data_IF_077270276480
#
_entry.id   IF_077270276480
#
_cell.length_a   1.000
_cell.length_b   1.000
_cell.length_c   1.000
_cell.angle_alpha   90.00
_cell.angle_beta   90.00
_cell.angle_gamma   90.00
#
_symmetry.space_group_name_H-M   'P 1'
#
loop_
_entity.id
_entity.type
_entity.pdbx_description
1 polymer ?
#
# COMPACT_ATOMS: atom_id res chain seq x y z
N UNK A 1 6.67 -0.52 19.97
CA UNK A 1 6.76 -1.14 18.60
C UNK A 1 4.98 -1.22 18.56
N UNK A 2 4.55 -0.87 17.68
CA UNK A 2 3.23 -0.80 17.45
C UNK A 2 2.76 -1.05 16.22
N UNK A 3 2.24 -2.05 15.89
CA UNK A 3 1.26 -2.08 14.50
C UNK A 3 0.34 -2.01 14.46
N UNK A 4 -0.33 -0.79 13.54
CA UNK A 4 -1.35 -0.69 13.26
C UNK A 4 -2.21 -0.54 11.38
N UNK A 5 -3.20 0.04 11.22
CA UNK A 5 -3.52 0.56 10.37
C UNK A 5 -3.27 1.47 9.76
N UNK A 6 -2.95 1.61 8.31
CA UNK A 6 -2.66 3.11 7.75
C UNK A 6 -3.69 3.93 7.88
N UNK A 7 -2.98 5.33 8.27
CA UNK A 7 -3.88 6.28 8.65
C UNK A 7 -3.30 7.59 7.70
N UNK A 8 -4.69 8.18 6.75
CA UNK A 8 -4.42 9.29 5.54
C UNK A 8 -2.94 10.16 6.02
N UNK A 9 -2.82 10.65 7.23
CA UNK A 9 -1.88 11.32 7.95
C UNK A 9 -0.57 10.33 7.55
N UNK A 10 -0.34 9.20 7.34
CA UNK A 10 0.87 8.60 7.38
C UNK A 10 1.72 8.68 5.59
N UNK A 11 0.97 8.66 4.98
CA UNK A 11 1.48 9.21 3.04
C UNK A 11 2.89 9.91 3.14
N UNK A 12 3.18 10.72 4.17
CA UNK A 12 4.50 11.07 3.97
C UNK A 12 5.78 10.42 4.79
N UNK A 13 5.42 9.70 5.50
CA UNK A 13 6.23 9.01 6.02
C UNK A 13 6.46 7.23 5.71
N UNK A 14 5.43 7.22 5.18
CA UNK A 14 5.21 5.98 3.99
C UNK A 14 6.43 6.32 2.76
N UNK A 15 6.23 7.06 2.31
CA UNK A 15 6.92 7.67 1.29
C UNK A 15 8.25 8.37 1.62
N UNK A 16 8.48 8.62 2.70
CA UNK A 16 10.21 8.90 3.17
C UNK A 16 10.73 7.37 3.81
N UNK A 17 10.06 6.02 3.69
CA UNK A 17 9.99 5.10 4.53
C UNK A 17 10.54 4.44 3.21
N UNK A 18 9.55 4.55 2.18
CA UNK A 18 9.91 3.31 0.67
C UNK A 18 11.07 4.25 0.08
N UNK A 19 11.76 5.76 0.35
CA UNK A 19 13.21 6.31 -0.28
C UNK A 19 14.36 5.83 0.36
N UNK A 20 13.99 5.56 1.36
CA UNK A 20 15.01 4.95 2.01
C UNK A 20 15.39 3.54 1.71
N UNK A 21 14.47 2.69 1.56
CA UNK A 21 14.34 1.19 1.61
C UNK A 21 14.83 0.77 0.19
N UNK A 22 14.83 1.58 -0.67
CA UNK A 22 14.35 1.19 -2.15
C UNK A 22 14.11 2.14 -3.45
N UNK A 23 13.90 3.37 -2.74
CA UNK A 23 13.78 5.12 -3.80
C UNK A 23 14.71 4.78 -4.90
N UNK A 24 16.20 4.24 -4.50
CA UNK A 24 17.07 4.41 -6.05
C UNK A 24 16.58 3.27 -6.92
N UNK A 25 15.97 2.37 -6.88
CA UNK A 25 15.54 1.54 -7.83
C UNK A 25 13.82 1.28 -8.08
N UNK A 26 13.07 1.65 -6.45
CA UNK A 26 12.22 1.81 -7.63
C UNK A 26 11.32 3.41 -6.71
N UNK A 27 11.72 4.36 -7.39
CA UNK A 27 11.36 6.02 -7.16
C UNK A 27 9.89 5.95 -7.04
N UNK A 28 9.12 6.66 -5.96
CA UNK A 28 7.95 6.48 -5.62
C UNK A 28 7.71 7.82 -5.30
N UNK A 29 6.51 8.96 -5.90
CA UNK A 29 6.31 9.86 -4.91
C UNK A 29 4.53 9.69 -5.18
N UNK A 30 4.22 10.95 -4.38
CA UNK A 30 2.94 10.86 -3.94
C UNK A 30 2.37 10.83 -4.36
N UNK A 31 2.03 11.09 -6.23
CA UNK A 31 1.16 10.56 -7.18
C UNK A 31 0.91 9.35 -7.30
N UNK A 32 1.84 8.77 -7.50
CA UNK A 32 1.74 7.40 -8.11
C UNK A 32 1.93 6.97 -6.76
N UNK A 33 1.97 6.99 -5.73
CA UNK A 33 0.91 6.49 -4.30
C UNK A 33 -0.13 6.12 -4.36
N UNK A 34 -0.61 7.61 -4.61
CA UNK A 34 -2.00 7.78 -5.04
C UNK A 34 -2.75 7.04 -5.90
N UNK A 35 -2.50 6.90 -6.84
CA UNK A 35 -2.74 6.47 -8.04
C UNK A 35 -2.51 4.71 -8.05
N UNK A 36 -1.66 4.33 -7.11
CA UNK A 36 -1.72 2.65 -7.22
C UNK A 36 -1.89 1.87 -5.99
N UNK A 37 -1.98 3.01 -5.21
CA UNK A 37 -2.60 2.37 -3.47
C UNK A 37 -4.09 2.71 -3.32
N UNK A 38 -4.50 4.19 -3.24
CA UNK A 38 -5.51 4.78 -2.60
C UNK A 38 -6.72 4.32 -3.98
N UNK A 39 -6.04 4.71 -4.95
CA UNK A 39 -7.37 4.46 -6.30
C UNK A 39 -7.30 3.49 -6.64
N UNK A 40 -6.64 2.06 -6.40
CA UNK A 40 -6.65 0.74 -6.87
C UNK A 40 -8.33 0.22 -6.88
N UNK A 41 -8.39 -0.81 -7.26
CA UNK A 41 -10.17 -0.99 -7.08
C UNK A 41 -10.37 -2.19 -6.33
N UNK A 42 -8.77 -2.48 -6.08
CA UNK A 42 -8.91 -3.75 -5.14
C UNK A 42 -8.40 -2.92 -3.32
N UNK A 43 -8.29 -1.59 -3.16
CA UNK A 43 -8.15 -1.13 -2.51
C UNK A 43 -8.91 -1.70 -0.86
N UNK A 44 -8.23 -1.60 -0.22
CA UNK A 44 -9.16 -2.22 1.07
C UNK A 44 -8.22 -0.97 2.14
N UNK A 45 -8.78 -0.34 2.70
CA UNK A 45 -8.21 -0.05 4.07
C UNK A 45 -7.96 -0.36 5.14
N UNK A 46 -8.61 -1.72 5.17
CA UNK A 46 -8.25 -2.85 6.47
C UNK A 46 -7.21 -3.68 6.27
N UNK A 47 -6.30 -3.68 5.01
CA UNK A 47 -5.40 -4.05 4.53
C UNK A 47 -4.10 -3.71 4.47
N UNK A 48 -3.90 -2.09 5.10
CA UNK A 48 -2.69 -1.47 5.30
C UNK A 48 -2.38 -1.58 6.39
N UNK A 49 -1.51 -2.10 6.47
CA UNK A 49 -0.72 -1.88 8.16
C UNK A 49 0.89 -0.83 8.07
N UNK A 50 1.14 -0.16 8.73
CA UNK A 50 1.99 -0.09 9.29
C UNK A 50 2.88 -0.44 10.73
N UNK A 51 3.75 -0.31 10.86
CA UNK A 51 5.19 -0.75 12.30
C UNK A 51 5.42 0.40 12.33
N UNK A 52 5.35 1.12 14.06
CA UNK A 52 5.91 2.17 14.21
C UNK A 52 6.66 1.92 15.50
N UNK A 53 7.57 2.84 15.79
CA UNK A 53 8.83 2.55 17.44
C UNK A 53 8.00 3.45 18.13
N UNK A 54 8.18 3.90 19.32
CA UNK A 54 8.13 4.45 20.33
C UNK A 54 7.78 5.88 20.52
N UNK A 55 8.91 6.55 19.47
CA UNK A 55 8.80 7.66 19.28
C UNK A 55 8.11 8.31 17.62
N UNK A 56 7.23 7.24 17.12
CA UNK A 56 6.13 7.05 16.13
C UNK A 56 6.79 7.49 14.87
N UNK A 57 8.22 6.49 14.54
CA UNK A 57 8.74 6.54 13.31
C UNK A 57 8.07 5.48 12.80
N UNK A 58 7.92 5.21 11.36
CA UNK A 58 7.54 4.18 10.52
C UNK A 58 8.51 3.54 10.12
N UNK A 59 8.42 1.86 10.62
CA UNK A 59 9.74 0.98 10.57
C UNK A 59 9.37 0.03 9.58
N UNK A 60 8.08 -0.23 9.13
CA UNK A 60 7.64 -1.35 7.98
C UNK A 60 6.13 -0.67 7.70
N UNK A 61 5.70 -1.03 6.47
CA UNK A 61 4.74 -0.69 5.53
C UNK A 61 4.29 -1.96 5.07
N UNK A 62 3.30 -2.43 5.27
CA UNK A 62 2.52 -3.53 4.59
C UNK A 62 1.54 -3.08 3.92
N UNK A 63 0.78 -3.90 2.36
CA UNK A 63 -0.27 -3.43 1.90
C UNK A 63 -0.50 -4.77 0.69
N UNK A 64 -1.84 -4.96 1.41
CA UNK A 64 -2.50 -6.48 0.57
C UNK A 64 -3.91 -5.71 -0.03
N UNK A 65 -3.56 -6.73 -1.59
CA UNK A 65 -4.77 -5.88 -2.69
C UNK A 65 -5.68 -7.15 -2.26
N UNK A 66 -6.99 -6.87 -1.85
CA UNK A 66 -8.29 -7.52 -1.62
C UNK A 66 -9.19 -7.65 -2.80
N UNK A 67 -8.78 -8.69 -3.62
CA UNK A 67 -9.75 -9.18 -4.76
C UNK A 67 -11.66 -9.17 -4.44
N UNK A 68 -12.26 -8.39 -4.75
CA UNK A 68 -13.15 -8.79 -4.71
C UNK A 68 -14.37 -9.08 -5.61
N UNK A 69 -14.92 -9.90 -5.89
CA UNK A 69 -15.50 -10.81 -6.85
C UNK A 69 -17.03 -9.63 -7.00
N UNK A 70 -17.52 -9.76 -8.29
CA UNK A 70 -16.78 -10.73 -9.33
C UNK A 70 -16.19 -9.89 -10.53
N UNK A 71 -14.43 -10.91 -10.46
CA UNK A 71 -13.46 -10.38 -11.40
C UNK A 71 -14.51 -10.58 -13.43
N UNK A 72 -15.78 -11.42 -13.03
CA UNK A 72 -16.18 -11.54 -14.47
C UNK A 72 -17.05 -10.70 -15.08
N UNK A 73 -16.90 -9.36 -15.19
CA UNK A 73 -17.52 -8.67 -16.03
C UNK A 73 -16.31 -7.78 -16.17
N UNK A 74 -15.51 -8.22 -16.51
CA UNK A 74 -14.09 -7.45 -17.41
C UNK A 74 -13.43 -8.66 -18.60
N UNK A 75 -14.31 -10.06 -18.64
CA UNK A 75 -13.91 -10.71 -19.72
C UNK A 75 -12.14 -10.93 -19.60
N UNK A 76 -11.55 -10.86 -19.09
CA UNK A 76 -10.11 -11.44 -18.84
C UNK A 76 -9.57 -11.66 -17.64
N UNK A 77 -9.77 -13.16 -16.88
CA UNK A 77 -8.95 -14.29 -17.08
C UNK A 77 -8.89 -14.98 -17.60
N UNK A 78 -7.49 -15.61 -18.53
CA UNK A 78 -7.51 -16.86 -18.89
C UNK A 78 -7.60 -18.06 -17.99
N UNK A 79 -8.30 -19.50 -17.94
CA UNK A 79 -8.28 -20.58 -17.62
C UNK A 79 -7.02 -20.43 -17.15
N UNK A 80 -6.58 -21.11 -15.82
CA UNK A 80 -5.13 -21.46 -15.11
C UNK A 80 -5.54 -23.36 -15.25
N UNK A 81 -5.05 -23.90 -16.22
CA UNK A 81 -4.60 -25.37 -16.17
C UNK A 81 -3.37 -25.69 -15.56
#
# INVERSE_FOLDING_TARGET
>A
MQIRLLRAEDEPAVLTLWDRCMGEQFPLDSALFEQNVLRDAHFDPEAVWVAEDNGGNLLAYAHAKVCREPLGSAGIMPEQG
#
